data_IF_825892714750
#
_entry.id   IF_825892714750
#
_cell.length_a   1.000
_cell.length_b   1.000
_cell.length_c   1.000
_cell.angle_alpha   90.00
_cell.angle_beta   90.00
_cell.angle_gamma   90.00
#
_symmetry.space_group_name_H-M   'P 1'
#
loop_
_entity.id
_entity.type
_entity.pdbx_description
1 polymer ?
#
# COMPACT_ATOMS: atom_id res chain seq x y z
N UNK A 1 -17.65 -8.05 9.29
CA UNK A 1 -17.14 -9.10 9.33
C UNK A 1 -16.74 -9.75 7.63
N UNK A 2 -15.02 -10.01 7.72
CA UNK A 2 -15.09 -10.32 6.94
C UNK A 2 -15.32 -11.59 6.50
N UNK A 3 -16.10 -11.72 4.82
CA UNK A 3 -16.26 -12.48 4.10
C UNK A 3 -15.45 -13.62 4.18
N UNK A 4 -14.07 -13.76 4.17
CA UNK A 4 -13.43 -15.30 4.59
C UNK A 4 -13.27 -15.53 5.86
N UNK A 5 -14.18 -14.84 7.40
CA UNK A 5 -13.62 -15.03 8.30
C UNK A 5 -14.51 -16.90 8.89
N UNK A 6 -15.91 -16.86 7.90
CA UNK A 6 -16.77 -17.81 7.96
C UNK A 6 -16.29 -19.27 7.42
N UNK A 7 -14.79 -19.22 6.64
CA UNK A 7 -14.31 -20.18 5.98
C UNK A 7 -12.68 -20.52 6.83
N UNK A 8 -12.54 -19.45 7.44
CA UNK A 8 -11.11 -19.44 8.12
C UNK A 8 -10.75 -20.68 9.51
N UNK A 9 -10.28 -21.23 9.54
CA UNK A 9 -10.22 -22.08 10.55
C UNK A 9 -9.58 -21.21 12.07
N UNK A 10 -9.26 -20.09 12.15
CA UNK A 10 -9.25 -18.99 13.03
C UNK A 10 -9.45 -17.55 12.16
N UNK A 11 -9.97 -16.58 12.99
CA UNK A 11 -10.32 -15.02 13.08
C UNK A 11 -9.70 -14.37 14.03
N UNK A 12 -8.90 -13.19 14.12
CA UNK A 12 -8.66 -12.36 14.89
C UNK A 12 -9.40 -11.03 14.29
N UNK A 13 -10.24 -10.01 15.05
CA UNK A 13 -10.47 -8.80 14.47
C UNK A 13 -9.66 -7.80 15.76
N UNK A 14 -8.62 -7.13 15.31
CA UNK A 14 -7.92 -6.17 15.59
C UNK A 14 -7.50 -5.00 14.62
N UNK A 15 -7.19 -3.89 15.02
CA UNK A 15 -6.93 -2.73 13.99
C UNK A 15 -5.34 -3.28 13.46
N UNK A 16 -5.04 -3.15 12.29
CA UNK A 16 -4.03 -3.32 11.51
C UNK A 16 -2.69 -2.99 11.45
N UNK A 17 -2.67 -2.01 12.92
CA UNK A 17 -1.47 -1.24 13.35
C UNK A 17 -1.17 -1.92 14.75
N UNK A 18 -1.79 -3.31 15.11
CA UNK A 18 -1.85 -3.67 16.85
C UNK A 18 -0.91 -4.44 16.11
N UNK A 19 0.65 -4.54 16.19
CA UNK A 19 1.88 -5.54 15.86
C UNK A 19 1.66 -6.59 17.02
N UNK A 20 1.17 -6.37 18.41
CA UNK A 20 1.53 -7.64 19.06
C UNK A 20 -0.08 -8.69 18.90
N UNK A 21 -1.09 -8.35 17.95
CA UNK A 21 -2.45 -9.16 17.81
C UNK A 21 -2.02 -9.89 16.38
N UNK A 22 -1.10 -9.20 15.30
CA UNK A 22 -0.23 -9.11 14.46
C UNK A 22 0.78 -10.47 14.26
N UNK A 23 1.30 -10.13 15.40
CA UNK A 23 2.48 -11.00 15.81
C UNK A 23 2.07 -12.54 16.01
N UNK A 24 1.43 -12.19 16.83
CA UNK A 24 0.19 -13.31 17.50
C UNK A 24 -0.50 -14.75 16.66
N UNK A 25 -0.94 -13.48 15.84
CA UNK A 25 -1.73 -14.13 14.31
C UNK A 25 -1.16 -15.30 13.55
N UNK A 26 0.23 -14.33 12.96
CA UNK A 26 1.12 -14.76 12.37
C UNK A 26 2.36 -16.22 13.03
N UNK A 27 2.34 -16.54 14.20
CA UNK A 27 2.97 -17.25 15.27
C UNK A 27 2.52 -18.53 14.43
N UNK A 28 1.53 -19.37 14.12
CA UNK A 28 0.92 -20.29 13.41
C UNK A 28 1.30 -20.56 12.26
N UNK A 29 1.17 -19.55 11.54
CA UNK A 29 1.37 -19.62 9.92
C UNK A 29 2.64 -19.73 9.56
N UNK A 30 2.56 -20.57 8.25
CA UNK A 30 3.78 -20.72 7.48
C UNK A 30 4.05 -20.20 6.47
N UNK A 31 3.20 -19.19 6.00
CA UNK A 31 3.00 -18.14 4.96
C UNK A 31 1.94 -17.02 4.98
N UNK A 32 2.25 -15.57 4.95
CA UNK A 32 1.58 -14.62 5.37
C UNK A 32 1.38 -13.77 4.03
N UNK A 33 -0.15 -13.85 3.78
CA UNK A 33 -0.03 -13.11 2.64
C UNK A 33 -1.05 -11.53 2.89
N UNK A 34 -1.46 -10.95 1.91
CA UNK A 34 -2.20 -9.77 2.36
C UNK A 34 -3.17 -9.19 1.04
N UNK A 35 -4.62 -8.70 1.23
CA UNK A 35 -4.94 -8.13 0.12
C UNK A 35 -5.27 -6.44 0.32
N UNK A 36 -5.73 -6.43 1.35
CA UNK A 36 -5.51 -4.63 1.75
C UNK A 36 -4.48 -4.16 1.64
N UNK A 37 -4.35 -3.24 0.61
CA UNK A 37 -3.07 -2.48 0.54
C UNK A 37 -2.64 -1.49 1.52
N UNK A 38 -3.77 -0.62 2.73
CA UNK A 38 -3.59 0.13 3.49
C UNK A 38 -2.85 -0.84 4.75
N UNK A 39 -2.29 -1.96 4.64
CA UNK A 39 -1.62 -2.30 6.53
C UNK A 39 -0.45 -1.42 6.68
N UNK A 40 -0.36 -1.23 7.50
CA UNK A 40 1.15 -0.88 7.84
C UNK A 40 2.46 -1.35 7.31
N UNK A 41 3.30 -0.83 6.19
CA UNK A 41 3.87 -1.63 6.10
C UNK A 41 5.40 -1.94 6.90
N UNK A 42 5.55 -1.06 7.72
CA UNK A 42 6.55 -1.20 9.07
C UNK A 42 5.82 -3.04 9.85
N UNK A 43 4.67 -2.71 10.06
CA UNK A 43 4.05 -4.31 10.77
C UNK A 43 4.33 -5.58 10.16
N UNK A 44 4.21 -4.99 8.61
CA UNK A 44 4.30 -6.41 7.60
C UNK A 44 6.02 -6.51 7.75
N UNK A 45 7.23 -5.56 7.88
CA UNK A 45 8.42 -6.04 7.63
C UNK A 45 8.74 -6.74 9.25
N UNK A 46 7.99 -6.70 10.31
CA UNK A 46 8.05 -7.24 11.68
C UNK A 46 7.40 -8.95 11.43
N UNK A 47 6.91 -8.69 10.63
CA UNK A 47 5.92 -10.37 10.43
C UNK A 47 6.92 -10.55 9.57
N UNK A 48 7.71 -10.50 7.98
CA UNK A 48 8.64 -10.94 7.34
C UNK A 48 9.97 -11.93 8.18
N UNK A 49 10.44 -10.93 9.34
CA UNK A 49 11.18 -11.58 10.59
C UNK A 49 10.74 -12.71 10.79
N UNK A 50 9.72 -13.16 11.09
CA UNK A 50 9.27 -14.82 11.88
C UNK A 50 8.37 -15.07 10.84
N UNK A 51 7.97 -14.57 9.75
CA UNK A 51 7.23 -15.94 8.42
C UNK A 51 7.61 -14.86 7.22
N UNK A 52 7.42 -16.56 5.81
CA UNK A 52 7.65 -15.50 4.93
C UNK A 52 6.21 -14.53 4.40
N UNK A 53 6.17 -13.43 4.22
CA UNK A 53 5.20 -12.87 3.45
C UNK A 53 5.04 -11.90 1.99
N UNK A 54 3.99 -12.70 2.07
CA UNK A 54 3.66 -12.51 0.10
C UNK A 54 2.94 -11.93 -0.46
N UNK A 55 2.84 -10.62 -0.86
CA UNK A 55 3.63 -10.11 -1.44
C UNK A 55 4.98 -9.25 -0.20
N UNK A 56 5.97 -8.88 -0.48
CA UNK A 56 6.91 -8.47 0.29
C UNK A 56 6.67 -6.90 0.87
N UNK A 57 7.01 -6.58 2.71
CA UNK A 57 6.76 -5.37 2.62
C UNK A 57 7.56 -4.12 2.02
N UNK A 58 7.81 -4.61 0.94
CA UNK A 58 9.02 -3.88 0.25
C UNK A 58 8.03 -3.34 -1.07
N UNK A 59 7.25 -4.33 -1.58
CA UNK A 59 6.36 -4.63 -2.55
C UNK A 59 5.09 -3.23 -2.23
N UNK A 60 4.33 -3.37 -1.08
CA UNK A 60 3.47 -3.14 -0.47
C UNK A 60 4.10 -1.51 -0.09
N UNK A 61 5.28 -1.34 0.40
CA UNK A 61 5.41 -0.18 0.71
C UNK A 61 5.73 1.03 -0.61
N UNK A 62 5.89 0.31 -1.75
CA UNK A 62 6.24 0.98 -3.16
C UNK A 62 4.74 1.42 -3.56
N UNK A 63 3.81 0.30 -3.67
CA UNK A 63 2.11 0.58 -4.53
C UNK A 63 1.11 1.15 -3.40
N UNK A 64 1.52 1.31 -2.41
CA UNK A 64 0.98 1.74 -1.37
C UNK A 64 1.06 3.57 -1.60
N UNK A 65 2.34 3.65 -2.16
CA UNK A 65 2.30 5.51 -2.26
C UNK A 65 2.68 6.08 -3.66
N UNK A 66 1.44 6.41 -4.29
CA UNK A 66 1.39 6.57 -5.60
C UNK A 66 2.37 7.55 -6.38
N UNK A 67 3.19 8.19 -5.37
CA UNK A 67 4.48 9.01 -5.89
C UNK A 67 5.52 7.93 -6.00
N UNK A 68 5.92 7.07 -5.11
CA UNK A 68 6.68 6.16 -5.16
C UNK A 68 6.34 5.20 -6.22
N UNK A 69 5.34 4.59 -6.25
CA UNK A 69 5.15 4.07 -7.20
C UNK A 69 5.23 4.00 -8.43
N UNK A 70 5.19 5.29 -9.01
CA UNK A 70 5.16 5.97 -10.36
C UNK A 70 6.68 6.03 -10.46
N UNK A 71 7.34 6.74 -9.37
CA UNK A 71 8.89 6.60 -9.73
C UNK A 71 9.36 5.56 -9.42
N UNK A 72 9.30 4.41 -8.70
CA UNK A 72 9.63 3.33 -9.17
C UNK A 72 9.56 2.47 -10.81
N UNK A 73 8.24 2.79 -10.98
CA UNK A 73 7.99 1.96 -12.41
C UNK A 73 8.78 2.96 -13.86
N UNK A 74 8.75 4.49 -13.32
CA UNK A 74 9.63 5.23 -14.24
C UNK A 74 11.43 4.79 -14.31
N UNK A 75 11.98 4.55 -13.25
CA UNK A 75 13.04 4.35 -12.82
C UNK A 75 13.70 2.86 -13.69
N UNK A 76 12.49 2.33 -13.61
CA UNK A 76 12.76 0.56 -14.02
C UNK A 76 11.93 0.58 -15.68
N UNK A 77 11.92 1.91 -16.15
CA UNK A 77 12.12 2.01 -17.38
C UNK A 77 10.60 1.32 -17.95
N UNK A 78 9.36 1.47 -17.66
CA UNK A 78 8.42 1.44 -17.86
C UNK A 78 7.79 2.56 -18.42
N UNK A 79 6.50 2.46 -19.16
CA UNK A 79 6.07 3.96 -19.44
C UNK A 79 5.08 4.60 -18.39
N UNK A 80 5.29 5.42 -17.66
CA UNK A 80 4.00 6.20 -16.72
C UNK A 80 3.72 7.38 -17.39
N UNK A 81 2.37 7.65 -17.09
CA UNK A 81 1.51 8.34 -17.91
C UNK A 81 2.51 10.19 -16.68
N UNK A 82 2.08 11.00 -17.48
CA UNK A 82 2.81 12.34 -17.15
C UNK A 82 2.03 12.92 -15.58
N UNK A 83 3.11 12.83 -14.60
CA UNK A 83 2.31 13.25 -13.31
C UNK A 83 3.47 14.49 -12.52
N UNK A 84 2.23 15.12 -11.52
CA UNK A 84 2.90 16.13 -10.85
C UNK A 84 2.82 15.83 -9.72
N UNK A 85 3.44 15.60 -8.77
CA UNK A 85 3.64 15.68 -7.20
C UNK A 85 2.91 17.29 -6.97
N UNK A 86 1.82 17.62 -5.65
CA UNK A 86 0.83 18.45 -5.58
C UNK A 86 1.28 18.44 -4.11
N UNK A 87 1.47 19.99 -2.98
CA UNK A 87 1.00 19.60 -1.70
C UNK A 87 0.15 21.06 -1.16
N UNK A 88 -0.36 21.94 -2.45
CA UNK A 88 -1.07 22.83 -2.14
C UNK A 88 -1.94 23.02 -3.29
N UNK A 89 -3.09 23.62 -3.64
CA UNK A 89 -3.95 24.56 -4.60
C UNK A 89 -3.09 25.19 -5.30
N UNK A 90 -2.36 26.10 -5.00
CA UNK A 90 -1.54 26.34 -6.12
C UNK A 90 -0.73 26.24 -7.18
N UNK A 91 0.23 24.92 -6.12
CA UNK A 91 0.88 23.55 -6.77
C UNK A 91 0.03 23.32 -7.71
N UNK A 92 -1.09 22.78 -7.79
CA UNK A 92 -2.45 22.11 -8.22
C UNK A 92 -3.06 22.49 -9.97
N UNK A 93 -3.13 23.70 -9.51
CA UNK A 93 -3.66 24.81 -10.51
C UNK A 93 -2.29 25.00 -11.67
N UNK A 94 -0.73 24.63 -11.39
CA UNK A 94 0.19 25.21 -11.61
C UNK A 94 0.33 23.33 -12.91
N UNK A 95 -0.01 22.59 -11.79
CA UNK A 95 0.25 21.52 -12.04
C UNK A 95 -0.39 21.01 -13.41
N UNK A 96 -2.07 21.15 -13.53
CA UNK A 96 -3.07 21.21 -13.93
C UNK A 96 -2.62 21.95 -15.61
N UNK A 97 -2.24 23.14 -15.70
CA UNK A 97 -2.20 23.59 -16.73
C UNK A 97 -0.87 23.05 -17.10
N UNK A 98 0.15 22.66 -16.97
CA UNK A 98 1.40 21.65 -17.53
C UNK A 98 0.79 20.31 -18.20
N UNK A 99 0.28 20.13 -17.48
CA UNK A 99 -0.15 18.49 -18.20
C UNK A 99 -1.27 18.56 -18.72
N UNK A 100 -2.03 19.76 -18.71
CA UNK A 100 -3.08 19.80 -20.23
C UNK A 100 -4.88 20.08 -19.44
N UNK A 101 -5.98 19.66 -20.03
CA UNK A 101 -7.36 19.73 -19.59
C UNK A 101 -7.61 18.61 -19.28
N UNK A 102 -6.90 17.16 -19.59
CA UNK A 102 -7.49 16.08 -18.69
C UNK A 102 -6.54 15.67 -17.49
N UNK A 103 -6.10 16.37 -16.73
CA UNK A 103 -5.63 15.79 -15.70
C UNK A 103 -6.36 15.67 -14.72
N UNK A 104 -6.27 14.48 -14.04
CA UNK A 104 -7.11 13.95 -12.29
C UNK A 104 -6.04 14.23 -11.35
N UNK A 105 -6.37 14.98 -10.21
CA UNK A 105 -6.09 14.85 -9.25
C UNK A 105 -6.37 13.69 -8.44
N UNK A 106 -5.54 13.32 -7.55
CA UNK A 106 -5.66 12.30 -7.03
C UNK A 106 -4.95 11.93 -5.55
N UNK A 107 -5.64 11.62 -4.09
CA UNK A 107 -4.49 11.45 -3.15
C UNK A 107 -3.06 11.17 -3.43
N UNK A 108 -2.18 10.49 -2.82
CA UNK A 108 -0.94 10.30 -3.15
C UNK A 108 -1.06 8.76 -2.10
N UNK A 109 -1.86 9.05 -1.20
CA UNK A 109 -2.17 7.58 -0.62
C UNK A 109 -3.80 7.47 -0.06
N UNK A 110 -4.21 6.14 0.34
CA UNK A 110 -5.91 5.68 0.31
C UNK A 110 -6.40 6.35 -1.02
N UNK A 111 -6.04 6.48 -2.14
CA UNK A 111 -6.90 7.11 -3.27
C UNK A 111 -7.27 5.79 -3.73
N UNK A 112 -8.70 5.63 -3.96
CA UNK A 112 -9.18 4.48 -4.95
C UNK A 112 -9.95 5.75 -5.84
#
# INVERSE_FOLDING_TARGET
EAPAAALADRHVRAPFDDLGAALEFAAPCELITFEFENVPAASLAELERLRPVRPSHRVLGICRERIQEKGFLSESGFPVAPYRPVRSAAEARAAAQALGPAAILKTAELGY
#
